data_IF_325742947740
#
_entry.id   IF_325742947740
#
_cell.length_a   1.000
_cell.length_b   1.000
_cell.length_c   1.000
_cell.angle_alpha   90.00
_cell.angle_beta   90.00
_cell.angle_gamma   90.00
#
_symmetry.space_group_name_H-M   'P 1'
#
loop_
_entity.id
_entity.type
_entity.pdbx_description
1 polymer ?
#
# COMPACT_ATOMS: atom_id res chain seq x y z
N UNK A 1 9.66 -2.32 8.98
CA UNK A 1 8.35 -2.60 10.55
C UNK A 1 8.05 -3.78 10.12
N UNK A 2 7.28 -4.80 11.84
CA UNK A 2 6.67 -5.48 11.88
C UNK A 2 5.50 -5.13 12.83
N UNK A 3 4.57 -5.30 12.53
CA UNK A 3 3.24 -5.23 13.37
C UNK A 3 2.78 -6.56 13.93
N UNK A 4 2.86 -6.61 15.31
CA UNK A 4 2.35 -8.05 15.87
C UNK A 4 0.61 -7.41 16.41
N UNK A 5 -0.24 -7.78 16.27
CA UNK A 5 -1.85 -7.88 16.86
C UNK A 5 -2.07 -9.16 17.40
N UNK A 6 -2.22 -8.54 19.10
CA UNK A 6 -2.40 -9.57 20.24
C UNK A 6 -4.13 -9.24 20.47
N UNK A 7 -4.26 -10.62 20.83
CA UNK A 7 -5.59 -10.95 21.57
C UNK A 7 -5.92 -11.89 22.48
N UNK A 8 -6.26 -11.65 23.26
CA UNK A 8 -6.52 -12.71 24.65
C UNK A 8 -7.64 -13.36 24.39
N UNK A 9 -7.89 -14.70 24.97
CA UNK A 9 -9.26 -15.48 24.33
C UNK A 9 -10.05 -15.21 25.11
N UNK A 10 -11.83 -15.22 24.99
CA UNK A 10 -13.14 -15.09 24.82
C UNK A 10 -12.65 -15.21 26.65
N UNK A 11 -13.05 -14.30 27.65
CA UNK A 11 -13.62 -14.84 29.11
C UNK A 11 -12.07 -14.27 29.94
N UNK A 12 -10.99 -14.25 29.54
CA UNK A 12 -10.01 -13.44 29.98
C UNK A 12 -9.82 -11.92 30.23
N UNK A 13 -10.18 -11.51 29.48
CA UNK A 13 -10.49 -9.69 29.52
C UNK A 13 -10.04 -9.37 30.99
N UNK A 14 -10.85 -9.95 31.69
CA UNK A 14 -10.59 -8.77 33.40
C UNK A 14 -9.65 -9.04 33.97
N UNK A 15 -8.87 -10.02 33.26
CA UNK A 15 -7.54 -10.39 34.03
C UNK A 15 -6.05 -10.03 33.67
N UNK A 16 -6.71 -9.50 32.62
CA UNK A 16 -4.86 -9.32 31.36
C UNK A 16 -4.79 -7.63 31.99
N UNK A 17 -3.61 -7.65 32.65
CA UNK A 17 -2.68 -6.74 32.47
C UNK A 17 -1.71 -5.67 30.98
N UNK A 18 -1.66 -6.99 30.51
CA UNK A 18 -0.91 -6.73 28.88
C UNK A 18 -0.05 -7.91 28.66
N UNK A 19 1.25 -8.11 27.69
CA UNK A 19 1.35 -8.57 27.02
C UNK A 19 2.96 -8.22 27.13
N UNK A 20 3.90 -9.56 27.47
CA UNK A 20 5.35 -9.71 27.28
C UNK A 20 5.40 -9.91 25.35
N UNK A 21 6.32 -9.22 24.93
CA UNK A 21 6.76 -9.67 23.69
C UNK A 21 8.12 -10.05 23.61
N UNK A 22 8.42 -10.77 22.74
CA UNK A 22 10.29 -11.41 22.85
C UNK A 22 10.19 -12.00 22.05
N UNK A 23 11.58 -11.72 20.87
CA UNK A 23 12.26 -11.83 19.55
C UNK A 23 13.48 -12.59 19.64
N UNK A 24 13.80 -13.52 18.93
CA UNK A 24 14.39 -14.59 18.89
C UNK A 24 16.04 -13.79 18.48
N UNK A 25 17.09 -13.89 19.43
CA UNK A 25 18.11 -13.22 18.95
C UNK A 25 19.38 -14.45 19.15
N UNK A 26 19.56 -14.90 17.84
CA UNK A 26 20.21 -15.89 18.29
C UNK A 26 19.48 -17.26 18.63
N UNK A 27 20.50 -17.93 19.63
CA UNK A 27 19.35 -19.13 20.23
C UNK A 27 18.60 -18.82 21.16
N UNK A 28 18.71 -17.90 21.48
CA UNK A 28 17.71 -17.01 22.79
C UNK A 28 16.86 -15.88 22.54
N UNK A 29 15.46 -16.04 23.40
CA UNK A 29 14.90 -14.79 23.29
C UNK A 29 14.87 -13.55 24.57
N UNK A 30 14.84 -12.73 23.56
CA UNK A 30 14.96 -11.53 24.38
C UNK A 30 13.59 -10.53 24.19
N UNK A 31 13.71 -10.13 25.76
CA UNK A 31 12.03 -8.90 26.03
C UNK A 31 12.38 -7.84 25.49
N UNK A 32 11.73 -7.30 24.35
CA UNK A 32 11.69 -5.92 23.18
C UNK A 32 10.72 -5.05 24.02
N UNK A 33 9.61 -5.32 24.47
CA UNK A 33 8.52 -4.71 24.85
C UNK A 33 7.28 -5.92 26.13
N UNK A 34 6.95 -4.59 26.96
CA UNK A 34 6.16 -5.52 27.64
C UNK A 34 4.81 -4.21 27.38
N UNK A 35 3.94 -4.24 27.18
CA UNK A 35 2.98 -3.24 26.66
C UNK A 35 1.27 -3.68 27.25
N UNK A 36 0.64 -2.90 27.27
CA UNK A 36 -1.23 -2.64 27.96
C UNK A 36 -2.07 -2.94 26.24
N UNK A 37 -1.12 -2.29 25.36
CA UNK A 37 -1.46 -1.98 24.33
C UNK A 37 -1.88 -3.80 23.32
N UNK A 38 -2.91 -3.79 22.14
CA UNK A 38 -2.94 -4.99 21.76
C UNK A 38 -2.36 -5.19 20.22
N UNK A 39 -1.72 -4.13 20.06
CA UNK A 39 -0.65 -3.56 18.73
C UNK A 39 0.25 -2.79 19.23
N UNK A 40 1.46 -3.95 18.92
CA UNK A 40 3.22 -3.66 19.01
C UNK A 40 3.87 -3.39 17.49
N UNK A 41 4.77 -2.50 17.50
CA UNK A 41 5.54 -2.26 16.24
C UNK A 41 6.62 -2.41 16.28
N UNK A 42 7.48 -3.30 15.85
CA UNK A 42 8.64 -3.30 15.90
C UNK A 42 8.98 -3.39 14.55
N UNK A 43 10.06 -1.81 14.97
CA UNK A 43 10.68 -0.75 13.76
C UNK A 43 12.04 -1.08 13.53
N UNK A 44 13.10 -0.68 12.79
CA UNK A 44 14.30 -0.71 12.67
C UNK A 44 15.16 -2.05 12.14
N UNK A 45 14.04 -2.51 11.84
CA UNK A 45 14.26 -4.12 11.04
C UNK A 45 15.26 -4.18 9.89
N UNK A 46 15.90 -5.31 9.68
CA UNK A 46 17.17 -5.51 8.61
C UNK A 46 15.84 -6.01 7.33
N UNK A 47 15.72 -5.43 6.04
CA UNK A 47 15.02 -5.86 5.02
C UNK A 47 15.09 -7.39 4.49
N UNK A 48 14.26 -7.84 3.87
CA UNK A 48 14.42 -9.27 3.54
C UNK A 48 15.12 -10.67 4.31
N UNK A 49 14.60 -10.26 5.86
CA UNK A 49 15.05 -10.95 7.40
C UNK A 49 14.04 -11.55 7.54
N UNK A 50 14.19 -12.49 8.21
CA UNK A 50 13.09 -14.02 8.80
C UNK A 50 13.68 -12.98 10.93
N UNK A 51 12.24 -12.93 11.20
CA UNK A 51 12.07 -12.51 12.46
C UNK A 51 11.51 -13.59 13.50
N UNK A 52 11.75 -14.49 14.57
CA UNK A 52 10.85 -14.93 15.25
C UNK A 52 10.37 -14.38 16.20
N UNK A 53 9.33 -14.38 16.74
CA UNK A 53 8.39 -13.51 18.00
C UNK A 53 7.68 -14.53 19.29
N UNK A 54 7.99 -14.51 20.18
CA UNK A 54 6.74 -15.08 21.06
C UNK A 54 6.27 -13.88 21.77
N UNK A 55 4.98 -14.14 21.94
CA UNK A 55 4.03 -13.45 23.04
C UNK A 55 3.30 -14.07 23.85
N UNK A 56 3.29 -13.25 24.84
CA UNK A 56 2.36 -14.15 26.42
C UNK A 56 1.25 -12.72 26.88
N UNK A 57 0.70 -13.29 27.15
CA UNK A 57 -0.11 -12.26 28.34
C UNK A 57 0.12 -12.46 29.89
N UNK A 58 -0.19 -10.88 30.37
CA UNK A 58 0.55 -11.57 31.93
C UNK A 58 -0.40 -10.33 33.06
N UNK A 59 -0.68 -11.22 33.88
CA UNK A 59 -1.36 -10.60 34.97
C UNK A 59 -0.64 -9.68 35.87
N UNK A 60 -0.40 -8.33 36.94
CA UNK A 60 0.18 -7.97 37.59
C UNK A 60 -0.87 -7.97 38.43
N UNK A 61 -0.75 -8.22 39.93
CA UNK A 61 -1.54 -8.42 40.99
C UNK A 61 -1.19 -6.90 41.89
N UNK A 62 -1.59 -6.19 42.29
CA UNK A 62 -1.22 -4.92 43.05
C UNK A 62 -1.27 -4.96 44.38
N UNK A 63 -1.97 -5.60 44.91
CA UNK A 63 -2.24 -6.28 46.24
C UNK A 63 -1.08 -7.11 46.48
N UNK A 64 -0.32 -8.17 46.09
CA UNK A 64 0.67 -9.12 46.20
C UNK A 64 2.10 -8.29 45.61
N UNK A 65 2.06 -7.63 44.50
CA UNK A 65 2.82 -7.25 43.58
C UNK A 65 3.51 -8.36 42.41
N UNK A 66 2.41 -9.54 42.60
CA UNK A 66 3.49 -10.72 41.91
C UNK A 66 2.51 -10.15 40.23
N UNK A 67 3.23 -10.88 39.66
CA UNK A 67 3.05 -11.14 38.21
C UNK A 67 3.06 -12.50 37.72
N UNK A 68 1.66 -13.08 36.76
CA UNK A 68 1.59 -14.41 36.51
C UNK A 68 1.34 -14.45 35.16
N UNK A 69 2.04 -15.32 34.30
CA UNK A 69 2.20 -15.19 32.86
C UNK A 69 1.59 -15.98 32.43
N UNK A 70 0.70 -15.97 31.07
CA UNK A 70 0.11 -17.00 30.55
C UNK A 70 1.31 -17.74 29.70
N UNK A 71 0.55 -18.54 28.96
CA UNK A 71 1.55 -19.55 27.90
C UNK A 71 2.11 -18.83 26.81
N UNK A 72 3.07 -18.78 26.03
CA UNK A 72 3.64 -18.39 24.74
C UNK A 72 3.29 -19.04 23.33
N UNK A 73 2.27 -17.68 22.87
CA UNK A 73 2.06 -17.78 21.15
C UNK A 73 3.39 -17.51 20.60
N UNK A 74 3.85 -18.32 19.28
CA UNK A 74 4.61 -17.97 18.60
C UNK A 74 4.34 -17.90 17.01
N UNK A 75 5.14 -16.68 16.61
CA UNK A 75 4.93 -16.64 15.43
C UNK A 75 6.51 -16.00 14.54
N UNK A 76 6.74 -16.35 13.35
CA UNK A 76 7.45 -16.06 12.31
C UNK A 76 7.18 -15.14 11.20
N UNK A 77 7.66 -14.33 11.09
CA UNK A 77 7.80 -13.42 10.04
C UNK A 77 8.91 -12.71 8.50
N UNK A 78 8.84 -12.89 7.94
CA UNK A 78 10.19 -12.07 6.75
C UNK A 78 9.60 -10.75 6.33
N UNK A 79 10.86 -9.88 6.62
CA UNK A 79 10.33 -8.47 6.67
C UNK A 79 10.63 -8.39 4.62
N UNK A 80 10.38 -7.64 4.28
CA UNK A 80 9.82 -6.91 2.96
C UNK A 80 11.53 -6.41 2.37
N UNK A 81 11.73 -6.70 1.60
CA UNK A 81 13.23 -6.17 1.34
C UNK A 81 13.19 -4.60 0.30
N UNK A 82 12.59 -3.98 1.03
CA UNK A 82 12.33 -2.28 0.67
C UNK A 82 10.95 -1.69 0.17
N UNK A 83 10.58 -0.63 -0.04
CA UNK A 83 9.45 -0.18 -0.09
C UNK A 83 9.04 -0.07 -1.57
N UNK A 84 7.52 -0.40 -2.16
CA UNK A 84 7.23 -0.55 -3.40
C UNK A 84 6.86 0.91 -3.71
N UNK A 85 7.52 1.19 -4.88
CA UNK A 85 7.13 2.51 -5.16
C UNK A 85 6.40 2.46 -6.96
N UNK A 86 5.64 3.06 -7.20
CA UNK A 86 5.06 2.94 -8.29
C UNK A 86 4.70 4.52 -9.12
N UNK A 87 5.31 4.56 -10.13
CA UNK A 87 4.78 5.92 -11.26
C UNK A 87 3.93 5.26 -12.41
N UNK A 88 3.12 5.98 -12.89
CA UNK A 88 2.00 5.80 -13.95
C UNK A 88 3.07 6.65 -15.19
N UNK A 89 3.16 6.70 -16.01
CA UNK A 89 3.34 7.93 -17.31
C UNK A 89 2.67 7.22 -18.71
N UNK A 90 1.68 8.07 -19.17
CA UNK A 90 1.24 8.18 -20.55
C UNK A 90 2.56 7.78 -21.33
N UNK A 91 2.00 7.34 -22.53
CA UNK A 91 3.26 6.68 -24.04
C UNK A 91 1.71 7.69 -25.01
N UNK A 92 0.48 6.80 -25.07
CA UNK A 92 -0.21 8.19 -25.97
C UNK A 92 -1.65 7.90 -25.35
N UNK A 93 -2.49 8.58 -26.02
CA UNK A 93 -3.99 8.55 -25.60
C UNK A 93 -4.74 6.66 -25.02
N UNK A 94 -4.07 6.29 -25.72
CA UNK A 94 -4.22 5.14 -25.23
C UNK A 94 -3.44 3.99 -24.73
N UNK A 95 -2.48 4.37 -23.96
CA UNK A 95 -1.50 3.40 -23.73
C UNK A 95 -0.76 4.24 -22.51
N UNK A 96 -0.24 3.26 -21.52
CA UNK A 96 0.60 3.81 -20.03
C UNK A 96 1.71 3.03 -19.88
N UNK A 97 2.23 3.23 -19.74
CA UNK A 97 3.56 2.85 -18.77
C UNK A 97 3.13 3.17 -17.28
N UNK A 98 3.57 1.77 -16.80
CA UNK A 98 3.77 1.65 -15.38
C UNK A 98 5.02 1.34 -14.98
N UNK A 99 6.12 1.80 -14.04
CA UNK A 99 6.95 1.38 -13.93
C UNK A 99 6.80 1.32 -11.88
N UNK A 100 8.09 0.48 -11.40
CA UNK A 100 7.94 0.25 -10.16
C UNK A 100 9.41 -0.13 -9.43
N UNK A 101 9.34 0.04 -8.21
CA UNK A 101 11.16 -0.71 -7.45
C UNK A 101 10.78 -1.86 -7.36
N UNK A 102 11.99 -2.30 -7.74
CA UNK A 102 12.17 -4.16 -7.19
C UNK A 102 12.37 -3.96 -5.77
N UNK A 103 11.35 -4.91 -5.59
CA UNK A 103 11.67 -5.43 -4.12
C UNK A 103 12.25 -6.89 -3.54
N UNK A 104 13.17 -6.93 -3.12
CA UNK A 104 14.12 -7.73 -2.60
C UNK A 104 13.29 -9.32 -2.09
N UNK A 105 13.55 -10.07 -2.64
CA UNK A 105 12.75 -11.49 -2.15
C UNK A 105 11.47 -11.45 -2.33
N UNK A 106 11.17 -10.50 -3.29
CA UNK A 106 9.53 -10.77 -4.23
C UNK A 106 9.88 -11.64 -5.46
N UNK A 107 8.68 -12.70 -5.23
CA UNK A 107 8.51 -13.86 -6.29
C UNK A 107 8.24 -12.87 -7.88
N UNK A 108 7.32 -12.19 -7.79
CA UNK A 108 6.78 -11.19 -9.19
C UNK A 108 5.89 -10.46 -8.27
N UNK A 109 4.89 -9.76 -9.25
CA UNK A 109 4.25 -8.53 -9.18
C UNK A 109 3.08 -8.97 -9.56
N UNK A 110 1.72 -8.10 -9.39
CA UNK A 110 0.29 -8.48 -9.56
C UNK A 110 -0.27 -6.75 -9.92
N UNK A 111 -0.20 -6.46 -11.39
CA UNK A 111 -1.01 -5.35 -12.10
C UNK A 111 -2.25 -5.49 -11.94
N UNK A 112 -3.13 -4.41 -11.13
CA UNK A 112 -4.26 -4.60 -11.22
C UNK A 112 -4.70 -3.28 -11.59
N UNK A 113 -6.13 -2.73 -12.38
CA UNK A 113 -6.27 -1.49 -12.97
C UNK A 113 -7.99 -1.65 -12.40
N UNK A 114 -8.43 -0.79 -12.63
CA UNK A 114 -10.15 -0.28 -12.33
C UNK A 114 -10.11 1.27 -12.92
N UNK A 115 -11.39 1.18 -13.86
CA UNK A 115 -11.86 2.01 -14.89
C UNK A 115 -12.62 2.88 -14.38
N UNK A 116 -12.92 4.19 -14.69
CA UNK A 116 -14.26 5.35 -14.23
C UNK A 116 -14.53 5.96 -13.57
N UNK A 117 -15.50 6.83 -13.60
CA UNK A 117 -15.49 8.21 -12.50
C UNK A 117 -15.84 8.38 -11.04
N UNK A 118 -16.33 6.75 -11.37
CA UNK A 118 -17.49 6.30 -9.66
C UNK A 118 -15.92 5.93 -8.50
N UNK A 119 -14.53 6.13 -8.86
CA UNK A 119 -13.50 6.36 -7.73
C UNK A 119 -12.78 7.61 -7.51
N UNK A 120 -13.32 8.39 -8.05
CA UNK A 120 -12.75 10.02 -7.99
C UNK A 120 -13.48 10.30 -6.75
N UNK A 121 -14.60 9.89 -6.04
CA UNK A 121 -15.88 10.13 -4.68
C UNK A 121 -14.86 9.42 -3.66
N UNK A 122 -14.62 7.88 -4.10
CA UNK A 122 -13.98 6.81 -2.88
C UNK A 122 -12.53 7.12 -2.51
N UNK A 123 -11.69 7.81 -3.29
CA UNK A 123 -9.87 8.16 -3.55
C UNK A 123 -9.97 9.34 -2.99
N UNK A 124 -10.81 9.98 -3.27
CA UNK A 124 -10.89 11.93 -2.43
C UNK A 124 -11.57 11.47 -0.91
N UNK A 125 -11.86 10.88 -1.09
CA UNK A 125 -12.72 10.32 0.63
C UNK A 125 -11.76 9.33 1.27
N UNK A 126 -10.77 9.18 0.96
CA UNK A 126 -9.40 8.38 1.94
C UNK A 126 -9.58 6.74 1.75
N UNK A 127 -10.89 6.42 1.23
CA UNK A 127 -11.03 4.98 0.88
C UNK A 127 -10.91 4.36 -0.14
N UNK A 128 -8.98 4.29 -0.05
CA UNK A 128 -8.67 3.73 -0.93
C UNK A 128 -8.64 1.79 -1.03
N UNK A 129 -8.97 1.49 -0.01
CA UNK A 129 -9.27 -0.12 0.35
C UNK A 129 -10.77 -0.96 -0.65
N UNK A 130 -11.36 -0.48 -2.01
CA UNK A 130 -11.97 -0.97 -2.19
C UNK A 130 -11.34 -1.68 -3.29
N UNK A 131 -10.45 -3.00 -3.38
CA UNK A 131 -9.83 -3.57 -3.89
C UNK A 131 -11.26 -4.33 -5.01
N UNK A 132 -12.31 -4.68 -4.36
CA UNK A 132 -13.24 -5.24 -5.48
C UNK A 132 -13.40 -4.65 -6.60
N UNK A 133 -13.22 -3.44 -6.89
CA UNK A 133 -13.30 -2.47 -7.97
C UNK A 133 -12.43 -2.88 -8.54
N UNK A 134 -10.78 -3.61 -8.76
CA UNK A 134 -9.62 -3.71 -9.70
C UNK A 134 -10.01 -4.76 -9.68
N UNK A 135 -9.65 -4.81 -11.16
CA UNK A 135 -8.95 -6.31 -11.93
C UNK A 135 -8.07 -6.83 -12.04
N UNK A 136 -7.36 -7.75 -12.02
CA UNK A 136 -6.31 -7.89 -12.24
C UNK A 136 -6.03 -8.17 -13.82
N UNK A 137 -4.95 -7.50 -13.95
CA UNK A 137 -4.64 -7.81 -15.60
C UNK A 137 -3.33 -8.00 -16.04
N UNK A 138 -2.39 -8.02 -15.10
CA UNK A 138 -1.17 -9.01 -14.95
C UNK A 138 -0.80 -9.55 -14.41
N UNK A 139 0.06 -10.48 -14.30
CA UNK A 139 0.98 -11.22 -13.40
C UNK A 139 2.21 -10.66 -14.14
N UNK A 140 3.67 -10.34 -13.06
CA UNK A 140 4.71 -10.82 -14.05
C UNK A 140 5.84 -11.32 -12.98
N UNK A 141 7.06 -11.76 -13.25
CA UNK A 141 8.04 -12.41 -12.39
C UNK A 141 8.75 -11.44 -11.84
N UNK A 142 9.67 -11.73 -10.84
CA UNK A 142 10.68 -10.86 -9.83
C UNK A 142 11.50 -9.72 -10.60
N UNK A 143 11.85 -10.18 -12.16
CA UNK A 143 12.54 -9.19 -12.63
C UNK A 143 12.00 -8.15 -12.87
N UNK A 144 10.91 -8.26 -13.57
CA UNK A 144 9.87 -6.79 -13.73
C UNK A 144 9.93 -6.03 -13.08
N UNK A 145 10.25 -4.87 -13.37
CA UNK A 145 9.80 -3.55 -12.80
C UNK A 145 9.23 -2.25 -13.87
N UNK A 146 8.49 -2.85 -14.73
CA UNK A 146 7.45 -1.98 -15.72
C UNK A 146 6.68 -3.14 -16.21
N UNK A 147 5.37 -2.41 -16.73
CA UNK A 147 4.61 -2.86 -17.59
C UNK A 147 3.99 -1.85 -18.59
N UNK A 148 3.63 -1.77 -19.95
CA UNK A 148 2.85 -1.00 -20.33
C UNK A 148 1.56 -1.66 -20.57
N UNK A 149 0.08 -0.85 -20.32
CA UNK A 149 -0.87 -1.27 -20.68
C UNK A 149 -1.55 -0.58 -21.70
N UNK A 150 -1.96 -0.92 -22.77
CA UNK A 150 -2.71 -0.47 -24.02
C UNK A 150 -3.86 -0.83 -23.91
N UNK A 151 -4.75 -0.13 -25.45
CA UNK A 151 -6.16 -0.49 -26.14
C UNK A 151 -6.77 0.26 -24.65
N UNK A 152 -6.25 1.25 -24.08
CA UNK A 152 -7.13 2.49 -22.83
C UNK A 152 -8.07 3.21 -24.12
N UNK A 153 -9.13 3.56 -23.64
CA UNK A 153 -10.29 4.12 -24.18
C UNK A 153 -9.70 5.62 -23.78
N UNK A 154 -9.54 6.97 -24.44
CA UNK A 154 -9.30 8.38 -24.73
C UNK A 154 -10.14 8.73 -23.83
N UNK A 155 -10.11 9.91 -22.66
CA UNK A 155 -10.99 10.37 -21.85
C UNK A 155 -11.23 9.69 -20.98
N UNK A 156 -11.08 8.55 -20.49
CA UNK A 156 -11.01 7.91 -19.48
C UNK A 156 -10.02 7.81 -18.04
N UNK A 157 -10.76 7.94 -17.02
CA UNK A 157 -9.60 7.75 -16.03
C UNK A 157 -9.16 6.37 -15.49
N UNK A 158 -8.08 6.15 -15.02
CA UNK A 158 -7.58 4.54 -14.96
C UNK A 158 -6.76 4.96 -13.43
N UNK A 159 -7.32 3.81 -12.65
CA UNK A 159 -6.53 3.35 -11.57
C UNK A 159 -5.88 2.50 -11.62
N UNK A 160 -4.51 2.15 -10.58
CA UNK A 160 -3.45 1.42 -11.04
C UNK A 160 -3.39 0.95 -9.77
N UNK A 161 -3.24 -0.41 -9.62
CA UNK A 161 -2.63 -0.96 -8.03
C UNK A 161 -1.50 -2.17 -8.18
N UNK A 162 -0.12 -2.09 -8.07
CA UNK A 162 0.86 -3.05 -7.89
C UNK A 162 1.10 -3.54 -6.72
N UNK A 163 1.09 -5.06 -6.33
CA UNK A 163 1.41 -5.58 -5.33
C UNK A 163 2.68 -6.32 -5.85
N UNK A 164 3.22 -6.52 -4.74
CA UNK A 164 4.86 -7.25 -5.06
C UNK A 164 4.18 -8.28 -4.02
N UNK A 165 4.84 -9.65 -4.14
CA UNK A 165 3.96 -10.85 -3.34
C UNK A 165 5.36 -11.80 -3.47
N UNK A 166 5.39 -12.55 -2.18
CA UNK A 166 6.05 -14.35 -2.50
C UNK A 166 5.07 -15.34 -1.96
N UNK A 167 5.72 -16.29 -2.34
CA UNK A 167 5.24 -17.34 -1.98
C UNK A 167 5.85 -18.28 -0.73
N UNK A 168 5.01 -19.11 -0.14
CA UNK A 168 5.67 -20.06 1.04
C UNK A 168 4.05 -21.13 0.67
N UNK A 169 4.89 -22.27 0.43
CA UNK A 169 3.96 -23.85 -0.20
C UNK A 169 3.04 -22.97 -0.97
N UNK A 170 2.34 -23.21 -1.60
CA UNK A 170 0.87 -22.68 -2.31
C UNK A 170 -0.13 -21.55 -2.23
N UNK A 171 0.90 -20.69 -1.17
CA UNK A 171 0.03 -19.21 -0.96
C UNK A 171 0.78 -18.55 -1.20
N UNK A 172 -0.26 -17.31 -1.31
CA UNK A 172 0.45 -15.32 -1.99
C UNK A 172 0.48 -14.89 -0.28
N UNK A 173 1.64 -14.45 -0.72
CA UNK A 173 1.56 -13.45 0.27
C UNK A 173 2.33 -11.86 -0.12
N UNK A 174 1.58 -11.36 0.42
CA UNK A 174 1.78 -9.62 -0.14
C UNK A 174 2.35 -8.56 0.55
N UNK A 175 2.82 -7.99 -0.29
CA UNK A 175 3.28 -7.03 0.64
C UNK A 175 2.34 -5.73 0.87
N UNK A 176 1.82 -5.32 1.98
CA UNK A 176 0.75 -4.98 2.72
C UNK A 176 -0.36 -4.58 1.55
N UNK A 177 -0.98 -3.63 1.57
CA UNK A 177 -2.10 -3.07 0.38
C UNK A 177 -1.91 -3.02 -1.07
N UNK A 178 -0.34 -2.80 -0.93
CA UNK A 178 0.24 -2.25 -2.92
C UNK A 178 0.25 -0.95 -2.65
N UNK A 179 0.94 -0.80 -3.90
CA UNK A 179 1.04 1.20 -4.24
C UNK A 179 0.04 1.29 -5.17
N UNK A 180 -0.55 2.74 -5.10
CA UNK A 180 -1.48 3.03 -6.21
C UNK A 180 -0.82 4.26 -6.87
N UNK A 181 -1.78 4.32 -8.15
CA UNK A 181 -1.22 5.51 -9.06
C UNK A 181 -2.35 5.55 -9.76
N UNK A 182 -2.74 7.04 -10.02
CA UNK A 182 -3.98 7.19 -10.91
C UNK A 182 -3.35 7.74 -12.58
N UNK A 183 -3.80 7.73 -13.42
CA UNK A 183 -3.76 8.30 -14.55
C UNK A 183 -5.17 8.79 -15.40
N UNK A 184 -5.47 10.59 -15.21
CA UNK A 184 -6.56 10.86 -15.99
C UNK A 184 -6.41 10.96 -17.48
N UNK A 185 -6.83 10.78 -18.53
CA UNK A 185 -6.35 11.21 -20.43
C UNK A 185 -7.71 12.48 -20.28
N UNK A 186 -6.81 13.55 -20.11
CA UNK A 186 -7.75 14.83 -20.13
C UNK A 186 -7.88 14.60 -22.10
N UNK A 187 -9.38 15.44 -21.97
CA UNK A 187 -9.46 15.65 -23.29
C UNK A 187 -9.19 17.07 -23.67
N UNK A 188 -7.84 17.37 -24.12
CA UNK A 188 -7.23 18.32 -24.86
C UNK A 188 -8.41 19.24 -25.48
N UNK A 189 -9.62 20.24 -24.95
CA UNK A 189 -10.03 20.86 -25.84
C UNK A 189 -9.09 22.03 -26.53
N UNK A 190 -9.63 22.41 -28.28
CA UNK A 190 -8.88 23.57 -28.93
C UNK A 190 -9.51 24.71 -28.23
N UNK A 191 -9.17 25.61 -27.22
CA UNK A 191 -9.49 26.92 -26.97
C UNK A 191 -9.67 28.05 -28.19
N UNK A 192 -8.74 28.25 -28.95
CA UNK A 192 -8.57 28.97 -30.05
C UNK A 192 -7.77 28.14 -31.59
N UNK A 193 -8.28 28.98 -32.44
CA UNK A 193 -7.98 28.93 -34.02
C UNK A 193 -7.94 30.22 -34.58
N UNK A 194 -6.72 30.22 -34.56
CA UNK A 194 -6.02 32.09 -35.55
C UNK A 194 -5.44 31.07 -36.83
N UNK A 195 -5.98 31.82 -37.92
CA UNK A 195 -5.48 32.18 -38.72
C UNK A 195 -5.01 33.39 -39.45
N UNK A 196 -3.06 32.98 -39.73
CA UNK A 196 -2.31 34.44 -40.24
C UNK A 196 -1.31 33.48 -41.05
N UNK A 197 -0.73 34.64 -42.29
CA UNK A 197 -0.44 33.88 -43.42
C UNK A 197 -0.55 32.28 -43.75
N UNK A 198 -1.72 31.99 -44.37
CA UNK A 198 -1.63 31.07 -44.77
C UNK A 198 -1.57 29.86 -44.00
N UNK A 199 -1.29 29.98 -42.51
CA UNK A 199 -0.85 28.55 -41.85
C UNK A 199 -2.48 28.86 -40.55
N UNK A 200 -2.70 27.40 -40.24
CA UNK A 200 -3.46 27.30 -38.79
C UNK A 200 -2.67 27.43 -37.93
N UNK A 201 -3.25 28.07 -36.69
CA UNK A 201 -2.84 28.09 -35.00
C UNK A 201 -3.52 27.85 -34.22
N UNK A 202 -3.75 25.70 -34.02
CA UNK A 202 -4.41 25.64 -33.19
C UNK A 202 -3.37 26.06 -31.76
N UNK A 203 -4.25 26.57 -30.53
CA UNK A 203 -4.06 26.85 -29.39
C UNK A 203 -4.88 25.81 -28.35
N UNK A 204 -4.66 24.92 -27.41
CA UNK A 204 -5.23 23.83 -26.51
C UNK A 204 -4.44 24.08 -25.18
N UNK A 205 -5.55 24.21 -24.42
CA UNK A 205 -4.80 24.06 -22.20
C UNK A 205 -5.44 22.84 -22.13
N UNK A 206 -4.65 21.96 -21.01
CA UNK A 206 -5.07 20.99 -20.82
C UNK A 206 -6.18 21.11 -19.66
N UNK A 207 -7.52 20.73 -19.83
CA UNK A 207 -8.53 20.97 -19.70
C UNK A 207 -9.09 21.16 -17.98
N UNK A 208 -8.17 21.21 -16.83
CA UNK A 208 -8.48 21.04 -15.87
C UNK A 208 -7.46 21.22 -14.44
N UNK A 209 -6.53 21.21 -14.80
CA UNK A 209 -5.19 21.45 -13.77
C UNK A 209 -5.74 23.26 -13.15
N UNK A 210 -5.90 24.15 -13.97
CA UNK A 210 -5.50 25.17 -13.36
C UNK A 210 -7.31 26.08 -12.95
N UNK A 211 -8.62 25.34 -13.53
CA UNK A 211 -9.17 25.82 -12.62
C UNK A 211 -9.79 24.86 -10.96
N UNK A 212 -8.69 24.32 -10.60
CA UNK A 212 -9.15 23.84 -9.19
C UNK A 212 -7.89 24.35 -8.85
N UNK A 213 -6.74 24.80 -9.18
CA UNK A 213 -6.05 25.33 -8.16
C UNK A 213 -6.64 27.28 -8.23
N UNK A 214 -7.28 27.41 -9.47
CA UNK A 214 -7.88 29.06 -9.12
C UNK A 214 -8.93 29.09 -8.11
N UNK A 215 -9.80 27.68 -8.07
CA UNK A 215 -10.54 27.50 -6.99
C UNK A 215 -10.17 27.85 -5.28
N UNK A 216 -8.96 26.95 -5.21
CA UNK A 216 -8.80 26.88 -3.79
C UNK A 216 -7.63 28.50 -3.36
N UNK A 217 -7.31 29.54 -4.61
CA UNK A 217 -6.82 30.65 -4.54
C UNK A 217 -7.98 31.68 -3.97
N UNK A 218 -9.16 31.56 -4.89
CA UNK A 218 -10.58 32.28 -4.58
C UNK A 218 -11.09 31.54 -3.33
N UNK A 219 -11.07 31.00 -2.31
CA UNK A 219 -11.37 30.60 -0.95
C UNK A 219 -10.21 30.84 -0.11
N UNK A 220 -9.24 31.29 -0.15
CA UNK A 220 -7.92 32.38 0.86
C UNK A 220 -8.44 33.72 0.46
N UNK A 221 -9.04 34.14 0.09
CA UNK A 221 -9.52 35.66 0.49
C UNK A 221 -10.78 36.14 0.60
#
# INVERSE_FOLDING_TARGET
>A
TVTLRMSAESGSEGWLTGYQIQRKNGKKYKTIAKTTDSVYKNTKLKADTTYTYRVRPYYYDSETGKTTYGAWAYNKVTTWGGALKLKATPKSTTSVKLSWTKIKGAKGYEIYRCEGSSIGDTVAAGMTNNFAKYKLIKTTSAKASSYTDKKLQSGMDYYYLVRAYKTVGNSKYYIDEGVYANLSFEMTTVNRISYANGKMKLSWHPAMLEQQQLRQVEQLI
#
